data_IF_091117498718
#
_entry.id   IF_091117498718
#
_cell.length_a   1.000
_cell.length_b   1.000
_cell.length_c   1.000
_cell.angle_alpha   90.00
_cell.angle_beta   90.00
_cell.angle_gamma   90.00
#
_symmetry.space_group_name_H-M   'P 1'
#
loop_
_entity.id
_entity.type
_entity.pdbx_description
1 polymer ?
#
# COMPACT_ATOMS: atom_id res chain seq x y z
N UNK A 1 8.06 5.46 -5.05
CA UNK A 1 8.61 6.24 -4.02
C UNK A 1 8.51 7.87 -4.29
N UNK A 2 9.45 8.91 -4.82
CA UNK A 2 9.48 10.02 -5.08
C UNK A 2 7.67 10.32 -5.25
N UNK A 3 7.23 10.09 -6.33
CA UNK A 3 5.99 10.39 -6.76
C UNK A 3 4.98 10.30 -6.06
N UNK A 4 4.84 9.23 -5.31
CA UNK A 4 3.49 9.28 -4.19
C UNK A 4 3.64 10.06 -3.14
N UNK A 5 5.08 10.08 -2.68
CA UNK A 5 4.83 10.98 -1.47
C UNK A 5 4.50 12.28 -1.81
N UNK A 6 5.27 13.04 -3.00
CA UNK A 6 5.21 14.24 -3.55
C UNK A 6 3.95 14.38 -4.20
N UNK A 7 3.21 13.70 -4.64
CA UNK A 7 1.95 13.80 -5.12
C UNK A 7 1.01 13.84 -3.39
N UNK A 8 1.07 13.16 -2.56
CA UNK A 8 0.41 13.95 -0.74
C UNK A 8 0.73 14.93 -0.68
N UNK A 9 2.04 15.84 -1.39
CA UNK A 9 2.66 17.39 -0.42
C UNK A 9 3.29 17.09 0.74
N UNK A 10 3.57 15.65 1.43
CA UNK A 10 4.39 15.56 2.20
C UNK A 10 5.93 15.91 2.30
N UNK A 11 5.68 17.27 3.03
CA UNK A 11 6.97 17.44 3.15
C UNK A 11 8.20 17.14 3.73
N UNK A 12 9.56 17.16 3.69
CA UNK A 12 10.53 16.53 4.63
C UNK A 12 10.77 17.11 5.52
N UNK A 13 10.23 18.07 5.82
CA UNK A 13 10.66 18.80 7.16
C UNK A 13 9.36 18.34 8.05
N UNK A 14 8.02 18.24 7.40
CA UNK A 14 7.05 17.54 8.50
C UNK A 14 7.25 16.09 9.01
N UNK A 15 8.30 15.07 8.04
CA UNK A 15 8.70 13.99 8.48
C UNK A 15 9.96 13.96 9.26
N UNK A 16 10.70 14.36 9.10
CA UNK A 16 11.59 15.18 9.88
C UNK A 16 11.46 15.32 11.13
N UNK A 17 10.79 16.13 11.55
CA UNK A 17 10.04 16.45 13.23
C UNK A 17 9.44 15.65 13.73
N UNK A 18 8.42 15.03 12.81
CA UNK A 18 7.47 14.05 13.47
C UNK A 18 8.07 12.78 13.67
N UNK A 19 9.62 11.66 13.16
CA UNK A 19 10.02 10.81 13.22
C UNK A 19 11.35 10.96 14.22
N UNK A 20 11.86 12.24 14.05
CA UNK A 20 12.77 12.68 14.94
C UNK A 20 14.29 12.53 14.23
N UNK A 21 14.32 12.24 12.65
CA UNK A 21 15.38 11.86 11.69
C UNK A 21 16.14 13.40 11.34
N UNK A 22 17.20 13.48 10.89
CA UNK A 22 17.49 14.77 10.11
C UNK A 22 17.21 14.77 8.69
N UNK A 23 17.18 16.44 8.20
CA UNK A 23 16.19 16.22 7.12
C UNK A 23 16.81 15.52 5.96
N UNK A 24 18.37 15.48 6.41
CA UNK A 24 19.13 15.44 5.09
C UNK A 24 18.43 13.27 5.02
N UNK A 25 18.78 12.77 6.49
CA UNK A 25 18.41 11.50 6.19
C UNK A 25 17.14 10.94 5.62
N UNK A 26 16.08 11.74 6.24
CA UNK A 26 14.68 11.50 5.54
C UNK A 26 14.82 11.92 3.91
N UNK A 27 16.13 12.77 3.41
CA UNK A 27 15.86 13.39 2.09
C UNK A 27 16.73 12.36 1.36
N UNK A 28 17.26 11.37 1.62
CA UNK A 28 18.17 10.43 1.67
C UNK A 28 16.73 9.07 0.97
N UNK A 29 16.47 8.84 2.02
CA UNK A 29 15.57 7.75 1.95
C UNK A 29 14.02 8.10 1.05
N UNK A 30 14.14 9.34 0.43
CA UNK A 30 12.79 9.86 -0.43
C UNK A 30 13.26 9.60 -1.74
N UNK A 31 14.81 9.36 -1.70
CA UNK A 31 15.45 8.98 -3.49
C UNK A 31 15.03 8.09 -4.01
N UNK A 32 15.01 8.02 -5.27
CA UNK A 32 14.22 7.06 -6.27
C UNK A 32 15.18 5.55 -6.07
N UNK A 33 16.31 6.14 -5.88
CA UNK A 33 17.46 4.64 -5.35
C UNK A 33 17.99 4.74 -4.47
N UNK A 34 16.97 5.01 -3.21
CA UNK A 34 17.62 4.80 -2.15
C UNK A 34 16.92 3.33 -1.73
N UNK A 35 17.64 2.80 -0.72
CA UNK A 35 16.83 0.79 -0.37
C UNK A 35 17.38 1.26 1.43
N UNK A 36 16.24 2.07 1.99
CA UNK A 36 15.88 2.05 3.12
C UNK A 36 15.73 0.80 3.93
N UNK A 37 16.34 0.62 5.02
CA UNK A 37 15.58 -0.59 5.88
C UNK A 37 13.99 -0.48 6.16
N UNK A 38 13.50 -1.35 6.31
CA UNK A 38 12.18 -2.06 6.08
C UNK A 38 11.59 -1.45 7.34
N UNK A 39 12.04 -1.37 8.31
CA UNK A 39 11.31 -0.59 9.48
C UNK A 39 11.51 1.33 9.22
N UNK A 40 12.37 1.60 9.11
CA UNK A 40 12.46 3.18 8.53
C UNK A 40 11.55 3.15 7.65
N UNK A 41 11.04 2.52 6.79
CA UNK A 41 10.26 2.67 5.56
C UNK A 41 9.08 2.91 5.84
N UNK A 42 8.47 1.40 6.66
CA UNK A 42 7.14 1.69 7.46
C UNK A 42 6.73 2.85 8.56
N UNK A 43 7.91 3.35 9.30
CA UNK A 43 7.36 4.86 9.90
C UNK A 43 7.68 5.73 9.22
N UNK A 44 8.21 5.77 8.22
CA UNK A 44 7.99 6.91 6.89
C UNK A 44 6.67 6.73 7.00
N UNK A 45 5.77 5.49 5.89
CA UNK A 45 4.67 5.69 5.49
C UNK A 45 3.92 5.62 6.82
N UNK A 46 3.53 5.47 8.09
CA UNK A 46 2.98 5.34 9.09
C UNK A 46 2.67 7.48 8.93
N UNK A 47 4.06 7.76 9.19
CA UNK A 47 3.89 9.14 9.71
C UNK A 47 3.43 9.65 8.49
N UNK A 48 3.87 9.63 6.90
CA UNK A 48 2.86 10.32 6.13
C UNK A 48 1.86 9.73 5.39
N UNK A 49 0.78 9.04 6.82
CA UNK A 49 -0.35 8.47 6.46
C UNK A 49 -0.88 8.07 5.23
N UNK A 50 0.95 7.21 4.53
CA UNK A 50 0.15 6.18 3.25
C UNK A 50 0.90 5.09 3.66
N UNK A 51 0.11 4.17 2.49
CA UNK A 51 -0.48 2.74 2.76
C UNK A 51 0.89 2.34 2.37
N UNK A 52 1.90 1.34 3.31
CA UNK A 52 3.14 1.13 2.61
C UNK A 52 3.26 -0.01 1.40
N UNK A 53 1.84 -0.20 0.55
CA UNK A 53 1.16 -1.00 -0.43
C UNK A 53 1.17 -0.05 -1.53
N UNK A 54 0.37 0.82 -1.16
CA UNK A 54 0.66 2.11 -2.00
C UNK A 54 1.90 2.54 -2.75
N UNK A 55 3.31 2.51 -1.73
CA UNK A 55 4.43 2.72 -2.21
C UNK A 55 5.22 1.97 -2.39
N UNK A 56 4.78 1.20 -2.85
CA UNK A 56 5.90 -0.10 -3.44
C UNK A 56 4.66 -0.67 -4.74
N UNK A 57 3.49 -0.61 -5.08
CA UNK A 57 2.49 -1.00 -5.89
C UNK A 57 2.42 0.56 -6.68
N UNK A 58 2.55 1.63 -6.70
CA UNK A 58 1.93 2.74 -7.06
C UNK A 58 0.78 2.39 -7.21
N UNK A 59 -0.70 1.56 -6.83
CA UNK A 59 -2.13 1.23 -6.78
C UNK A 59 -2.35 1.84 -5.51
N UNK A 60 -3.28 3.14 -5.50
CA UNK A 60 -3.97 3.67 -4.15
C UNK A 60 -5.31 2.40 -3.77
N UNK A 61 -4.70 2.45 -2.91
CA UNK A 61 -5.75 1.56 -1.70
C UNK A 61 -7.39 1.91 -2.15
N UNK A 62 -8.04 0.83 -3.30
CA UNK A 62 -9.27 1.04 -3.36
C UNK A 62 -9.78 0.66 -1.87
N UNK A 63 -10.69 1.24 -1.35
CA UNK A 63 -11.28 0.93 -0.08
C UNK A 63 -11.93 -0.56 0.13
N UNK A 64 -12.43 -0.47 -1.49
CA UNK A 64 -12.80 -2.09 -1.38
C UNK A 64 -11.80 -3.33 -1.37
N UNK A 65 -10.43 -3.31 -1.30
CA UNK A 65 -9.58 -3.90 -1.07
C UNK A 65 -9.40 -3.76 0.55
N UNK A 66 -9.72 -2.60 1.28
CA UNK A 66 -9.69 -3.04 2.76
C UNK A 66 -10.33 -4.61 3.69
N UNK A 67 -11.88 -4.79 2.89
CA UNK A 67 -12.27 -5.51 3.37
C UNK A 67 -11.44 -6.90 2.85
N UNK A 68 -10.96 -6.72 1.90
CA UNK A 68 -10.49 -7.69 0.81
C UNK A 68 -9.03 -8.35 1.80
N UNK A 69 -8.29 -7.44 2.04
CA UNK A 69 -7.28 -7.43 3.24
C UNK A 69 -7.51 -8.00 4.59
N UNK A 70 -8.33 -7.15 5.13
CA UNK A 70 -8.85 -8.01 6.35
C UNK A 70 -9.33 -9.16 6.30
N UNK A 71 -10.25 -9.58 5.49
CA UNK A 71 -10.68 -11.28 5.11
C UNK A 71 -8.97 -11.92 4.84
N UNK A 72 -8.45 -11.51 4.22
CA UNK A 72 -7.09 -12.11 3.41
C UNK A 72 -6.03 -12.05 4.87
N UNK A 73 -5.60 -11.39 5.79
CA UNK A 73 -5.13 -11.26 7.31
C UNK A 73 -5.59 -12.65 8.12
N UNK A 74 -6.60 -13.05 8.03
CA UNK A 74 -7.14 -14.15 8.83
C UNK A 74 -6.97 -15.56 8.44
N UNK A 75 -6.48 -15.67 6.86
CA UNK A 75 -5.80 -16.76 6.31
C UNK A 75 -4.50 -17.62 7.32
N UNK A 76 -4.65 -18.82 7.22
CA UNK A 76 -3.03 -19.14 7.43
C UNK A 76 -2.18 -19.16 6.02
N UNK A 77 -1.44 -19.50 6.34
CA UNK A 77 -0.32 -19.23 5.06
C UNK A 77 -0.26 -20.30 3.98
N UNK A 78 -0.89 -21.68 4.72
CA UNK A 78 -1.08 -22.48 3.82
C UNK A 78 -2.61 -22.14 2.54
N UNK A 79 -3.41 -21.57 3.37
CA UNK A 79 -4.62 -20.94 2.69
C UNK A 79 -4.50 -20.19 1.81
N UNK A 80 -3.59 -19.11 2.21
CA UNK A 80 -2.81 -17.25 1.40
C UNK A 80 -2.50 -18.09 0.51
N UNK A 81 -1.69 -19.26 0.38
CA UNK A 81 -0.89 -20.27 -0.98
C UNK A 81 -2.41 -21.16 -1.73
N UNK A 82 -3.04 -21.21 -1.23
CA UNK A 82 -4.08 -21.64 -2.32
C UNK A 82 -4.84 -21.11 -2.96
N UNK A 83 -5.24 -19.93 -2.18
CA UNK A 83 -5.97 -19.07 -2.96
C UNK A 83 -4.93 -17.87 -4.05
N UNK A 84 -3.94 -17.91 -3.82
CA UNK A 84 -3.20 -17.33 -4.65
C UNK A 84 -2.87 -18.31 -6.10
N UNK A 85 -2.72 -19.34 -5.72
CA UNK A 85 -2.80 -20.84 -6.80
C UNK A 85 -3.91 -20.65 -7.73
N UNK A 86 -5.42 -20.41 -6.75
CA UNK A 86 -6.21 -20.54 -7.50
C UNK A 86 -6.94 -18.96 -8.30
N UNK A 87 -6.20 -18.14 -7.33
CA UNK A 87 -6.52 -16.20 -8.30
C UNK A 87 -5.25 -16.55 -9.92
N UNK A 88 -4.55 -17.61 -9.83
CA UNK A 88 -3.41 -17.46 -10.94
C UNK A 88 -4.15 -18.25 -12.16
N UNK A 89 -4.85 -19.34 -11.73
CA UNK A 89 -5.58 -20.45 -12.56
C UNK A 89 -6.57 -19.81 -13.65
N UNK A 90 -7.54 -19.20 -12.41
CA UNK A 90 -8.61 -18.94 -13.52
C UNK A 90 -8.56 -17.59 -13.92
N UNK A 91 -8.93 -16.51 -15.66
CA UNK A 91 -8.84 -15.50 -15.46
C UNK A 91 -10.83 -15.01 -14.49
N UNK A 92 -10.44 -14.25 -13.71
CA UNK A 92 -12.03 -14.14 -13.00
C UNK A 92 -12.64 -13.41 -14.37
N UNK A 93 -14.11 -14.12 -13.96
CA UNK A 93 -15.14 -13.72 -14.92
C UNK A 93 -15.62 -12.88 -14.23
N UNK A 94 -15.73 -11.49 -13.98
CA UNK A 94 -16.95 -10.40 -13.65
C UNK A 94 -17.94 -10.73 -13.56
N UNK A 95 -18.96 -11.70 -12.91
CA UNK A 95 -19.84 -12.24 -12.82
C UNK A 95 -21.05 -10.17 -12.79
N UNK A 96 -21.49 -9.98 -14.00
CA UNK A 96 -21.65 -8.54 -14.34
C UNK A 96 -23.45 -8.67 -13.05
N UNK A 97 -23.43 -8.05 -12.21
CA UNK A 97 -24.10 -7.83 -11.42
C UNK A 97 -25.86 -7.10 -12.19
N UNK A 98 -26.54 -7.75 -12.22
CA UNK A 98 -27.98 -7.61 -13.01
C UNK A 98 -28.25 -6.90 -11.68
N UNK A 99 -28.06 -5.36 -12.03
CA UNK A 99 -29.04 -4.49 -11.17
C UNK A 99 -30.49 -4.76 -11.32
N UNK A 100 -31.19 -4.57 -10.34
CA UNK A 100 -32.33 -4.73 -10.16
C UNK A 100 -33.42 -3.88 -11.00
N UNK A 101 -33.93 -5.07 -12.32
CA UNK A 101 -35.00 -4.49 -13.03
C UNK A 101 -36.04 -4.78 -12.22
N UNK A 102 -36.76 -3.90 -12.28
CA UNK A 102 -38.12 -3.91 -11.48
C UNK A 102 -39.10 -2.62 -11.42
N UNK A 103 -39.54 -1.97 -13.20
CA UNK A 103 -41.04 -1.57 -13.31
C UNK A 103 -41.45 -0.25 -12.83
#
# INVERSE_FOLDING_TARGET
>A
MKAELAAKGVKITILSNSLGYSREYIGRMMKKDSNPGITDLLRVCDAAEISFVYVFTGKRENPAFDGVFNEMSKLTQKELKALKEHLQSEPMQAEAIEGPGKT
#
